data_IF_247009458095
#
_entry.id   IF_247009458095
#
_cell.length_a   1.000
_cell.length_b   1.000
_cell.length_c   1.000
_cell.angle_alpha   90.00
_cell.angle_beta   90.00
_cell.angle_gamma   90.00
#
_symmetry.space_group_name_H-M   'P 1'
#
loop_
_entity.id
_entity.type
_entity.pdbx_description
1 polymer ?
#
# COMPACT_ATOMS: atom_id res chain seq x y z
N UNK A 1 -12.66 12.06 4.67
CA UNK A 1 -11.99 12.20 6.45
C UNK A 1 -12.92 10.34 6.85
N UNK A 2 -14.26 10.19 6.37
CA UNK A 2 -14.16 8.84 6.76
C UNK A 2 -13.62 7.78 6.57
N UNK A 3 -12.20 7.79 5.37
CA UNK A 3 -11.56 6.98 4.85
C UNK A 3 -10.52 6.33 5.87
N UNK A 4 -10.49 7.24 7.21
CA UNK A 4 -9.03 7.19 8.50
C UNK A 4 -9.48 5.78 9.16
N UNK A 5 -10.90 5.36 9.04
CA UNK A 5 -11.29 4.01 9.85
C UNK A 5 -10.64 2.84 8.55
N UNK A 6 -11.14 2.97 7.56
CA UNK A 6 -10.36 2.15 6.87
C UNK A 6 -8.71 1.85 6.56
N UNK A 7 -8.18 2.89 6.75
CA UNK A 7 -6.70 2.63 6.37
C UNK A 7 -5.97 2.20 7.92
N UNK A 8 -6.83 2.62 8.85
CA UNK A 8 -6.35 1.90 10.59
C UNK A 8 -6.34 0.49 10.18
N UNK A 9 -7.74 0.19 9.96
CA UNK A 9 -7.69 -1.41 9.92
C UNK A 9 -6.97 -2.28 8.74
N UNK A 10 -6.97 -1.95 7.76
CA UNK A 10 -6.08 -2.39 6.37
C UNK A 10 -4.71 -2.59 6.73
N UNK A 11 -3.74 -1.75 7.66
CA UNK A 11 -2.64 -1.52 7.76
C UNK A 11 -2.30 -2.78 9.16
N UNK A 12 -3.26 -2.16 10.10
CA UNK A 12 -2.76 -2.86 11.41
C UNK A 12 -3.51 -3.97 11.98
N UNK A 13 -4.35 -4.60 11.24
CA UNK A 13 -5.72 -5.64 11.13
C UNK A 13 -4.88 -6.49 10.30
N UNK A 14 -4.90 -5.99 9.10
CA UNK A 14 -4.81 -6.94 7.81
C UNK A 14 -6.19 -7.03 7.36
N UNK A 15 -6.00 -7.29 6.06
CA UNK A 15 -7.07 -7.16 5.15
C UNK A 15 -6.84 -7.80 3.75
N UNK A 16 -7.40 -9.07 3.25
CA UNK A 16 -7.33 -9.69 2.27
C UNK A 16 -5.62 -10.33 2.40
N UNK A 17 -4.90 -10.05 1.56
CA UNK A 17 -4.04 -11.47 0.95
C UNK A 17 -3.03 -10.44 0.97
N UNK A 18 -2.59 -9.16 0.94
CA UNK A 18 -1.46 -8.29 0.45
C UNK A 18 -1.15 -6.97 2.00
N UNK A 19 -2.76 -6.48 2.19
CA UNK A 19 -3.26 -5.55 2.92
C UNK A 19 -2.37 -5.87 4.55
N UNK A 20 -1.08 -5.79 4.79
CA UNK A 20 -0.67 -6.27 6.60
C UNK A 20 0.63 -6.60 5.85
N UNK A 21 1.30 -6.94 7.37
CA UNK A 21 2.91 -7.36 7.23
C UNK A 21 2.95 -9.09 6.17
N UNK A 22 3.57 -8.33 4.74
CA UNK A 22 3.87 -9.82 3.70
C UNK A 22 3.17 -9.27 2.93
N UNK A 23 2.79 -11.15 1.77
CA UNK A 23 1.50 -10.80 1.36
C UNK A 23 2.00 -12.28 0.40
N UNK A 24 0.65 -13.22 -0.19
CA UNK A 24 0.45 -14.17 -0.93
C UNK A 24 -0.46 -14.26 -1.54
N UNK A 25 -0.11 -15.37 -2.57
CA UNK A 25 -1.15 -15.24 -3.48
C UNK A 25 -1.95 -14.05 -4.54
N UNK A 26 -2.85 -14.85 -4.61
CA UNK A 26 -3.41 -14.08 -5.26
C UNK A 26 -4.53 -12.64 -4.82
N UNK A 27 -4.70 -11.44 -4.92
CA UNK A 27 -5.59 -10.82 -4.24
C UNK A 27 -7.02 -10.93 -4.38
N UNK A 28 -7.76 -10.76 -3.08
CA UNK A 28 -9.25 -11.00 -2.87
C UNK A 28 -9.58 -10.09 -4.16
N UNK A 29 -9.75 -8.52 -4.10
CA UNK A 29 -10.55 -7.81 -4.67
C UNK A 29 -9.74 -6.33 -4.96
N UNK A 30 -10.37 -5.41 -5.37
CA UNK A 30 -9.61 -4.10 -5.77
C UNK A 30 -8.98 -2.79 -4.68
N UNK A 31 -9.14 -3.23 -3.15
CA UNK A 31 -8.15 -3.16 -1.83
C UNK A 31 -7.20 -3.68 -1.98
N UNK A 32 -7.36 -4.70 -2.38
CA UNK A 32 -6.03 -5.81 -1.96
C UNK A 32 -5.11 -5.58 -3.28
N UNK A 33 -5.70 -5.72 -4.40
CA UNK A 33 -4.47 -5.37 -5.65
C UNK A 33 -4.02 -3.53 -5.25
N UNK A 34 -4.61 -3.05 -4.74
CA UNK A 34 -3.79 -1.65 -4.35
C UNK A 34 -2.76 -1.78 -3.07
N UNK A 35 -3.01 -3.46 -2.07
CA UNK A 35 -1.87 -3.12 -1.34
C UNK A 35 -0.98 -4.09 -2.14
N UNK A 36 -1.08 -5.28 -3.04
CA UNK A 36 0.24 -5.86 -3.93
C UNK A 36 0.45 -4.42 -4.92
N UNK A 37 0.05 -3.58 -5.14
CA UNK A 37 0.99 -2.93 -6.02
C UNK A 37 1.61 -1.71 -5.25
N UNK A 38 1.53 -1.48 -3.66
CA UNK A 38 2.02 -0.93 -2.45
C UNK A 38 3.41 -1.50 -2.24
N UNK A 39 3.17 -2.79 -2.27
CA UNK A 39 3.74 -4.07 -1.67
C UNK A 39 5.35 -4.03 -2.60
N UNK A 40 4.64 -4.06 -4.38
CA UNK A 40 5.54 -3.67 -5.52
C UNK A 40 6.59 -2.65 -5.52
N UNK A 41 6.19 -1.42 -5.13
CA UNK A 41 6.68 -0.36 -5.11
C UNK A 41 7.68 -0.44 -3.53
N UNK A 42 7.17 -0.71 -2.38
CA UNK A 42 8.40 -0.71 -1.30
C UNK A 42 9.11 -1.82 -1.19
N UNK A 43 9.19 -3.19 -2.54
CA UNK A 43 10.24 -4.19 -2.75
C UNK A 43 11.26 -3.14 -3.79
N UNK A 44 10.58 -2.55 -4.51
CA UNK A 44 10.95 -1.72 -5.68
C UNK A 44 12.27 -0.50 -4.61
N UNK A 45 11.61 -0.13 -3.75
CA UNK A 45 12.15 1.14 -2.81
C UNK A 45 13.22 0.48 -2.03
N UNK A 46 13.19 -1.32 -1.48
CA UNK A 46 14.01 -1.76 -0.82
C UNK A 46 14.84 -2.18 -1.94
N UNK A 47 14.83 -2.69 -3.16
CA UNK A 47 16.52 -2.22 -4.16
C UNK A 47 16.79 -1.50 -5.02
N UNK A 48 15.85 -0.29 -4.48
CA UNK A 48 17.18 1.19 -4.53
C UNK A 48 18.01 1.66 -2.94
N UNK A 49 17.63 0.58 -2.07
CA UNK A 49 18.48 0.58 -1.14
C UNK A 49 18.15 1.66 0.38
N UNK A 50 16.66 2.10 0.29
CA UNK A 50 15.96 2.71 0.79
C UNK A 50 15.45 1.63 2.08
N UNK A 51 14.98 2.29 3.48
CA UNK A 51 13.77 2.15 3.94
C UNK A 51 12.64 2.27 3.99
N UNK A 52 11.74 1.79 3.42
CA UNK A 52 10.21 2.40 3.15
C UNK A 52 9.30 1.94 4.35
N UNK A 53 9.85 1.20 5.11
CA UNK A 53 8.93 0.70 6.63
C UNK A 53 9.78 1.68 7.75
N UNK A 54 11.24 1.77 8.02
CA UNK A 54 11.30 3.10 8.87
C UNK A 54 11.83 4.26 8.54
N UNK A 55 11.89 4.60 7.57
CA UNK A 55 12.30 6.28 6.82
C UNK A 55 11.21 6.87 6.49
N UNK A 56 10.89 8.34 7.59
CA UNK A 56 10.01 9.32 8.06
C UNK A 56 10.43 10.25 6.61
N UNK A 57 8.89 10.94 6.00
CA UNK A 57 9.17 11.55 4.90
C UNK A 57 8.02 12.82 5.46
N UNK A 58 8.11 14.16 4.73
CA UNK A 58 7.69 15.14 4.99
C UNK A 58 6.29 15.54 3.75
N UNK A 59 4.79 15.18 4.40
CA UNK A 59 4.02 15.45 3.32
C UNK A 59 2.62 16.08 4.19
N UNK A 60 2.06 16.94 3.19
CA UNK A 60 1.00 17.35 3.21
C UNK A 60 -0.50 16.52 2.59
N UNK A 61 -1.39 17.27 3.14
CA UNK A 61 -2.96 17.04 2.72
C UNK A 61 -3.54 17.96 2.02
N UNK A 62 -3.76 17.93 1.19
CA UNK A 62 -4.73 19.10 0.37
C UNK A 62 -6.04 18.22 -0.73
N UNK A 63 -7.29 18.66 -0.36
CA UNK A 63 -7.99 18.28 -1.28
C UNK A 63 -8.22 17.28 -1.32
N UNK A 64 -7.93 16.14 -0.02
CA UNK A 64 -7.87 15.14 0.06
C UNK A 64 -6.70 14.39 -0.70
N UNK A 65 -6.10 14.84 -1.18
CA UNK A 65 -4.73 14.29 -2.74
C UNK A 65 -3.55 14.10 -0.93
N UNK A 66 -2.60 13.65 -1.38
CA UNK A 66 -1.50 13.40 -0.46
C UNK A 66 -0.38 14.10 -2.10
N UNK A 67 0.42 15.30 -0.87
CA UNK A 67 1.57 16.09 -1.31
C UNK A 67 2.73 15.87 -0.88
N UNK A 68 3.60 15.05 -1.65
CA UNK A 68 5.23 14.98 -1.11
C UNK A 68 5.81 16.48 -1.04
N UNK A 69 6.45 16.97 -0.07
CA UNK A 69 7.26 18.03 0.10
C UNK A 69 8.09 17.83 -1.29
N UNK A 70 8.37 18.73 -1.21
CA UNK A 70 9.71 19.48 -2.50
C UNK A 70 11.24 18.78 -2.06
N UNK A 71 11.42 19.29 -1.15
CA UNK A 71 12.91 19.13 -0.38
C UNK A 71 13.13 17.48 0.40
N UNK A 72 12.37 16.50 -0.36
CA UNK A 72 12.65 15.38 0.29
C UNK A 72 13.89 15.09 -0.51
N UNK A 73 14.62 13.62 -0.05
CA UNK A 73 15.38 12.81 -0.51
C UNK A 73 14.60 11.70 -1.41
N UNK A 74 15.92 11.54 -1.87
CA UNK A 74 15.62 10.30 -2.94
C UNK A 74 14.85 9.19 -2.01
N UNK A 75 15.01 8.44 -1.27
CA UNK A 75 14.43 7.23 -0.77
C UNK A 75 13.06 7.97 0.16
N UNK A 76 13.44 9.34 0.55
CA UNK A 76 11.85 10.08 1.11
C UNK A 76 10.93 10.37 -0.26
N UNK A 77 11.03 10.44 -0.97
CA UNK A 77 10.73 10.83 -2.17
C UNK A 77 9.97 9.47 -2.94
N UNK A 78 10.41 8.81 -3.01
CA UNK A 78 10.44 7.22 -3.54
C UNK A 78 9.24 6.79 -2.68
N UNK A 79 8.93 6.53 -1.71
CA UNK A 79 8.36 6.16 -0.86
C UNK A 79 6.82 6.99 -0.22
N UNK A 80 6.95 8.45 -0.41
CA UNK A 80 6.06 9.14 -0.46
C UNK A 80 5.23 8.98 -1.68
N UNK A 81 5.77 8.99 -3.15
CA UNK A 81 5.11 8.34 -4.34
C UNK A 81 4.29 7.31 -3.87
N UNK A 82 5.01 5.90 -3.37
CA UNK A 82 4.35 4.57 -3.25
C UNK A 82 2.87 4.77 -2.01
N UNK A 83 3.18 5.86 -0.96
CA UNK A 83 2.03 5.55 -0.43
C UNK A 83 1.03 6.73 -0.65
N UNK A 84 1.32 8.11 -2.00
CA UNK A 84 0.49 8.85 -2.45
C UNK A 84 -0.57 7.64 -3.71
N UNK A 85 0.33 7.31 -4.21
CA UNK A 85 -0.56 6.41 -5.43
C UNK A 85 -1.28 5.21 -4.51
N UNK A 86 -0.90 4.66 -3.32
CA UNK A 86 -1.75 3.39 -2.54
C UNK A 86 -2.87 4.48 -2.04
N UNK A 87 -2.58 5.67 -1.56
CA UNK A 87 -4.09 6.28 -0.92
C UNK A 87 -4.81 6.64 -2.06
N UNK A 88 -4.39 6.90 -3.21
CA UNK A 88 -5.05 7.25 -4.26
C UNK A 88 -5.98 6.05 -4.77
N UNK A 89 -5.35 5.15 -4.36
CA UNK A 89 -5.95 3.70 -5.06
C UNK A 89 -6.79 3.09 -3.77
N UNK A 90 -6.64 3.34 -2.82
CA UNK A 90 -7.58 2.79 -1.56
C UNK A 90 -8.91 3.98 -1.65
N UNK A 91 -8.81 5.07 -2.13
CA UNK A 91 -10.05 6.28 -2.37
C UNK A 91 -10.94 5.63 -3.52
N UNK A 92 -10.54 4.68 -4.16
CA UNK A 92 -11.46 4.51 -5.60
C UNK A 92 -11.68 2.88 -5.32
N UNK A 93 -10.88 2.11 -4.74
CA UNK A 93 -11.37 0.71 -4.80
C UNK A 93 -12.79 0.64 -3.58
N UNK A 94 -13.06 -0.78 -4.54
CA UNK A 94 -13.94 -1.57 -4.13
C UNK A 94 -13.43 -1.97 -2.35
N UNK A 95 -14.43 -1.76 -1.14
CA UNK A 95 -14.08 -2.48 0.29
C UNK A 95 -15.11 -3.76 0.39
N UNK A 96 -14.63 -4.93 1.05
CA UNK A 96 -15.53 -5.63 0.93
C UNK A 96 -14.96 -6.37 2.23
N UNK A 97 -16.10 -6.16 3.64
CA UNK A 97 -15.82 -6.76 4.35
C UNK A 97 -15.61 -7.55 5.40
N UNK A 98 -15.86 -8.55 4.54
CA UNK A 98 -15.25 -10.47 4.27
C UNK A 98 -14.01 -10.37 4.47
N UNK A 99 -13.43 -9.57 3.61
CA UNK A 99 -11.95 -9.72 3.65
C UNK A 99 -11.26 -9.03 4.64
N UNK A 100 -11.66 -8.26 5.84
CA UNK A 100 -11.18 -7.74 7.35
C UNK A 100 -10.73 -9.30 7.76
N UNK A 101 -8.91 -9.11 8.18
CA UNK A 101 -8.26 -10.19 8.64
C UNK A 101 -8.65 -11.67 8.17
N UNK A 102 -8.62 -11.21 6.75
CA UNK A 102 -8.56 -12.35 6.33
C UNK A 102 -7.51 -13.86 6.43
N UNK A 103 -7.38 -14.75 6.52
CA UNK A 103 -6.59 -15.85 6.66
C UNK A 103 -5.48 -16.02 5.56
N UNK A 104 -4.22 -15.88 6.41
CA UNK A 104 -3.40 -16.42 5.15
C UNK A 104 -3.16 -17.15 4.58
N UNK A 105 -3.67 -18.71 5.15
CA UNK A 105 -3.32 -19.72 4.43
C UNK A 105 -4.76 -20.11 3.23
N UNK A 106 -5.70 -18.82 3.24
CA UNK A 106 -6.80 -19.03 2.19
C UNK A 106 -6.44 -18.23 1.42
N UNK A 107 -5.26 -17.64 1.17
CA UNK A 107 -4.33 -17.16 0.11
C UNK A 107 -3.57 -18.26 -0.74
N UNK A 108 -3.64 -18.20 -2.13
CA UNK A 108 -3.14 -19.08 -3.17
C UNK A 108 -1.96 -19.12 -2.81
N UNK A 109 -1.13 -20.29 -4.06
CA UNK A 109 0.39 -20.21 -4.06
C UNK A 109 0.31 -19.85 -5.74
N UNK A 110 -0.70 -19.00 -6.29
CA UNK A 110 -0.50 -18.36 -7.34
C UNK A 110 0.34 -16.92 -7.47
N UNK A 111 1.11 -16.13 -7.55
CA UNK A 111 1.37 -15.17 -7.41
C UNK A 111 1.52 -14.10 -8.67
N UNK A 112 0.47 -13.11 -8.41
CA UNK A 112 0.71 -11.91 -9.63
C UNK A 112 2.84 -11.45 -9.99
N UNK A 113 2.32 -10.92 -10.73
CA UNK A 113 3.62 -10.36 -11.35
C UNK A 113 3.89 -8.57 -10.84
N UNK A 114 4.74 -8.67 -9.88
CA UNK A 114 4.90 -6.82 -10.05
C UNK A 114 5.69 -6.14 -11.30
N UNK A 115 4.49 -5.26 -11.50
CA UNK A 115 4.38 -4.53 -12.49
C UNK A 115 4.40 -3.25 -12.12
N UNK A 116 5.78 -2.44 -11.44
CA UNK A 116 6.11 -1.51 -10.82
C UNK A 116 6.55 -0.62 -12.22
N UNK A 117 5.82 0.31 -13.16
CA UNK A 117 6.45 0.86 -14.12
C UNK A 117 6.95 2.35 -13.59
N UNK A 118 8.37 2.53 -13.74
CA UNK A 118 8.35 4.20 -12.83
C UNK A 118 8.26 4.95 -13.98
#
# INVERSE_FOLDING_TARGET
>A
MEHRLVTLLLFQAGYGCYCGPGGRGWPKDETDWCCHRHDCCYDFAQRQGCNPITDRYKWTCQDNTVICDAALNRCQNIICQCDKEAAWCWRFASFNQRYILWPNYLCGQIYPLCCYRH
#
